data_IF_080663561046
#
_entry.id   IF_080663561046
#
_cell.length_a   1.000
_cell.length_b   1.000
_cell.length_c   1.000
_cell.angle_alpha   90.00
_cell.angle_beta   90.00
_cell.angle_gamma   90.00
#
_symmetry.space_group_name_H-M   'P 1'
#
loop_
_entity.id
_entity.type
_entity.pdbx_description
1 polymer ?
#
# COMPACT_ATOMS: atom_id res chain seq x y z
N UNK A 1 -35.69 53.42 22.21
CA UNK A 1 -35.74 51.68 22.13
C UNK A 1 -34.60 51.83 22.37
N UNK A 2 -33.64 51.03 22.80
CA UNK A 2 -32.32 50.64 22.28
C UNK A 2 -32.38 49.05 22.46
N UNK A 3 -31.64 48.93 20.98
CA UNK A 3 -31.87 47.40 20.95
C UNK A 3 -30.72 46.95 21.33
N UNK A 4 -30.60 45.61 22.01
CA UNK A 4 -29.81 44.79 22.49
C UNK A 4 -28.93 43.85 22.33
N UNK A 5 -27.94 43.99 21.23
CA UNK A 5 -27.82 42.58 20.58
C UNK A 5 -27.19 41.49 21.43
N UNK A 6 -27.39 40.78 21.40
CA UNK A 6 -28.01 39.39 21.86
C UNK A 6 -25.88 38.37 22.03
N UNK A 7 -25.41 38.33 23.30
CA UNK A 7 -24.25 38.03 23.43
C UNK A 7 -24.02 36.78 22.76
N UNK A 8 -23.29 36.55 21.90
CA UNK A 8 -22.66 35.47 21.14
C UNK A 8 -21.89 34.24 22.19
N UNK A 9 -23.10 33.14 22.77
CA UNK A 9 -22.03 32.60 23.51
C UNK A 9 -21.43 31.87 22.94
N UNK A 10 -19.77 31.79 23.09
CA UNK A 10 -18.93 30.94 23.20
C UNK A 10 -19.11 30.07 23.17
N UNK A 11 -19.13 28.75 22.06
CA UNK A 11 -19.20 27.33 21.87
C UNK A 11 -17.79 26.91 22.27
N UNK A 12 -17.59 26.39 23.71
CA UNK A 12 -16.35 25.51 23.70
C UNK A 12 -15.88 25.04 22.90
N UNK A 13 -14.80 25.06 22.17
CA UNK A 13 -14.18 23.77 21.07
C UNK A 13 -14.15 22.52 21.65
N UNK A 14 -15.00 21.83 21.17
CA UNK A 14 -15.26 20.44 21.87
C UNK A 14 -13.69 19.95 21.38
N UNK A 15 -13.03 19.42 21.69
CA UNK A 15 -11.60 19.25 21.76
C UNK A 15 -11.71 17.47 20.96
N UNK A 16 -11.95 17.50 19.79
CA UNK A 16 -12.13 16.13 19.75
C UNK A 16 -11.10 15.37 20.14
N UNK A 17 -11.53 14.57 20.73
CA UNK A 17 -10.52 13.49 21.56
C UNK A 17 -10.22 12.40 20.16
N UNK A 18 -8.56 12.55 19.90
CA UNK A 18 -7.99 12.02 18.77
C UNK A 18 -8.11 10.33 19.48
N UNK A 19 -8.87 10.22 18.47
CA UNK A 19 -9.03 8.00 18.81
C UNK A 19 -8.41 7.44 17.64
N UNK A 20 -6.97 7.56 17.82
CA UNK A 20 -5.88 6.74 17.38
C UNK A 20 -6.30 5.68 17.17
N UNK A 21 -7.06 5.19 16.19
CA UNK A 21 -7.98 4.17 15.46
C UNK A 21 -7.11 2.85 15.42
N UNK A 22 -6.70 2.38 16.10
CA UNK A 22 -5.57 1.29 15.37
C UNK A 22 -5.85 0.41 14.20
N UNK A 23 -7.62 0.39 14.01
CA UNK A 23 -7.52 0.32 12.08
C UNK A 23 -7.72 0.43 11.50
N UNK A 24 -6.98 2.12 11.59
CA UNK A 24 -6.33 3.16 10.87
C UNK A 24 -5.05 2.58 10.05
N UNK A 25 -3.94 2.01 11.06
CA UNK A 25 -2.89 1.05 10.79
C UNK A 25 -2.83 0.01 9.62
N UNK A 26 -4.01 -1.10 10.45
CA UNK A 26 -4.23 -1.51 9.67
C UNK A 26 -4.74 -1.72 8.38
N UNK A 27 -5.47 -0.72 8.19
CA UNK A 27 -6.24 -0.84 6.62
C UNK A 27 -4.74 0.15 6.16
N UNK A 28 -4.34 0.60 6.55
CA UNK A 28 -2.91 1.44 5.57
C UNK A 28 -2.07 -0.02 5.58
N UNK A 29 -1.98 -0.57 5.95
CA UNK A 29 -0.73 -2.01 5.85
C UNK A 29 -1.66 -3.11 4.92
N UNK A 30 -2.51 -2.98 5.00
CA UNK A 30 -3.28 -4.22 4.35
C UNK A 30 -3.59 -3.84 2.45
N UNK A 31 -4.22 -2.34 2.49
CA UNK A 31 -3.81 -1.43 1.31
C UNK A 31 -2.47 -1.57 1.00
N UNK A 32 -1.64 -1.45 1.49
CA UNK A 32 -0.50 -1.66 1.02
C UNK A 32 0.07 -2.57 0.59
N UNK A 33 -0.29 -3.68 1.10
CA UNK A 33 0.09 -4.84 0.58
C UNK A 33 -0.99 -5.51 -0.73
N UNK A 34 -2.24 -5.06 -0.50
CA UNK A 34 -3.03 -5.34 -1.73
C UNK A 34 -2.15 -4.87 -2.87
N UNK A 35 -1.69 -3.62 -2.73
CA UNK A 35 -1.07 -2.84 -4.01
C UNK A 35 -0.15 -3.53 -4.99
N UNK A 36 0.97 -3.68 -3.41
CA UNK A 36 2.57 -4.64 -3.89
C UNK A 36 1.77 -5.79 -4.81
N UNK A 37 0.74 -6.59 -4.33
CA UNK A 37 0.20 -7.89 -5.39
C UNK A 37 -0.63 -7.79 -6.45
N UNK A 38 -0.87 -6.73 -6.62
CA UNK A 38 -1.40 -6.31 -7.83
C UNK A 38 -1.00 -6.05 -8.83
N UNK A 39 -0.34 -4.86 -8.88
CA UNK A 39 0.64 -4.03 -9.68
C UNK A 39 1.23 -5.25 -10.78
N UNK A 40 1.99 -6.02 -10.32
CA UNK A 40 2.62 -6.59 -11.34
C UNK A 40 1.68 -7.57 -12.84
N UNK A 41 0.71 -8.34 -11.93
CA UNK A 41 -0.60 -8.92 -12.88
C UNK A 41 -1.32 -7.88 -13.66
N UNK A 42 -1.69 -6.31 -13.04
CA UNK A 42 -2.17 -5.55 -13.80
C UNK A 42 -1.28 -5.16 -14.91
N UNK A 43 -0.21 -5.11 -15.18
CA UNK A 43 0.64 -4.52 -15.71
C UNK A 43 0.90 -5.57 -16.90
N UNK A 44 0.94 -6.58 -16.27
CA UNK A 44 0.90 -7.68 -17.59
C UNK A 44 -0.06 -8.04 -18.25
N UNK A 45 -1.33 -8.21 -17.44
CA UNK A 45 -2.28 -8.37 -18.52
C UNK A 45 -2.61 -6.90 -19.60
N UNK A 46 -2.24 -5.11 -19.35
CA UNK A 46 -2.51 -4.21 -20.16
C UNK A 46 -1.57 -4.79 -21.66
N UNK A 47 -0.58 -5.53 -21.27
CA UNK A 47 0.09 -5.51 -22.76
C UNK A 47 -0.48 -5.99 -23.53
N UNK A 48 -1.49 -7.52 -23.86
CA UNK A 48 -2.40 -7.74 -24.30
C UNK A 48 -3.52 -7.37 -25.01
N UNK A 49 -3.30 -6.97 -23.89
CA UNK A 49 -5.06 -5.70 -23.84
C UNK A 49 -5.02 -4.70 -25.03
N UNK A 50 -3.75 -4.10 -25.01
CA UNK A 50 -3.20 -2.95 -25.92
C UNK A 50 -2.85 -3.21 -27.10
N UNK A 51 -2.46 -4.84 -27.04
CA UNK A 51 -2.20 -5.05 -28.54
C UNK A 51 -3.77 -5.39 -29.32
N UNK A 52 -4.60 -5.92 -28.76
CA UNK A 52 -6.19 -5.91 -29.44
C UNK A 52 -6.89 -4.88 -29.63
N UNK A 53 -6.67 -3.51 -28.90
CA UNK A 53 -7.04 -2.63 -29.33
C UNK A 53 -8.11 -2.05 -27.92
N UNK A 54 -7.69 -2.93 -26.90
CA UNK A 54 -8.43 -2.34 -25.39
C UNK A 54 -7.76 -1.49 -24.47
N UNK A 55 -6.88 -0.88 -25.40
CA UNK A 55 -5.88 0.21 -24.41
C UNK A 55 -6.61 0.93 -23.59
N UNK A 56 -8.09 1.57 -23.74
CA UNK A 56 -8.64 2.13 -23.16
C UNK A 56 -9.49 1.64 -21.54
N UNK A 57 -9.90 0.27 -21.86
CA UNK A 57 -9.89 -0.70 -20.98
C UNK A 57 -8.83 -1.01 -19.65
N UNK A 58 -7.65 -1.63 -20.38
CA UNK A 58 -6.32 -1.22 -19.71
C UNK A 58 -6.40 -0.22 -19.30
N UNK A 59 -6.30 0.82 -19.62
CA UNK A 59 -5.89 2.38 -18.56
C UNK A 59 -7.15 2.45 -17.57
N UNK A 60 -8.56 2.21 -18.01
CA UNK A 60 -9.74 2.45 -16.58
C UNK A 60 -9.38 1.01 -15.64
N UNK A 61 -8.42 0.06 -16.04
CA UNK A 61 -8.38 -1.11 -14.73
C UNK A 61 -7.37 -0.35 -14.02
N UNK A 62 -6.30 0.14 -14.80
CA UNK A 62 -5.03 0.03 -13.84
C UNK A 62 -5.06 1.41 -13.33
N UNK A 63 -6.53 2.76 -13.72
CA UNK A 63 -6.84 4.13 -13.03
C UNK A 63 -7.56 3.30 -11.44
N UNK A 64 -8.66 2.44 -11.96
CA UNK A 64 -9.50 1.70 -10.78
C UNK A 64 -8.22 1.11 -9.62
N UNK A 65 -7.41 0.33 -9.98
CA UNK A 65 -6.69 -0.20 -8.83
C UNK A 65 -5.81 0.63 -8.19
N UNK A 66 -5.07 2.10 -9.07
CA UNK A 66 -4.99 3.06 -8.36
C UNK A 66 -5.49 4.09 -7.17
N UNK A 67 -6.91 3.93 -7.91
CA UNK A 67 -7.94 4.73 -7.04
C UNK A 67 -8.51 3.78 -5.68
N UNK A 68 -8.81 2.42 -5.90
CA UNK A 68 -9.08 1.65 -4.78
C UNK A 68 -8.14 1.77 -3.59
N UNK A 69 -6.52 1.37 -3.86
CA UNK A 69 -5.48 0.87 -3.11
C UNK A 69 -4.68 1.86 -3.06
N UNK A 70 -4.58 3.00 -3.20
CA UNK A 70 -3.37 3.74 -3.28
C UNK A 70 -3.27 4.53 -2.17
N UNK A 71 -2.30 4.15 -0.92
CA UNK A 71 -2.49 4.11 0.32
C UNK A 71 -2.15 5.84 0.50
N UNK A 72 -2.19 6.93 -0.71
CA UNK A 72 -2.39 8.25 -0.03
C UNK A 72 -3.77 8.87 -0.33
N UNK A 73 -4.79 8.24 -0.39
CA UNK A 73 -5.95 8.30 -0.27
C UNK A 73 -6.86 7.83 1.02
N UNK A 74 -5.81 7.09 1.65
CA UNK A 74 -6.25 7.09 3.04
C UNK A 74 -5.72 8.06 3.83
N UNK A 75 -5.11 9.21 3.61
CA UNK A 75 -4.34 10.03 4.21
C UNK A 75 -4.58 11.49 4.10
N UNK A 76 -5.32 11.46 2.91
CA UNK A 76 -5.95 12.60 2.22
C UNK A 76 -7.46 13.10 2.56
N UNK A 77 -7.44 14.57 3.39
CA UNK A 77 -8.91 14.69 3.71
C UNK A 77 -9.82 13.96 2.19
N UNK A 78 -11.44 13.98 2.85
CA UNK A 78 -12.41 13.42 1.58
C UNK A 78 -12.01 14.70 0.31
N UNK A 79 -11.34 13.73 -0.77
CA UNK A 79 -10.80 14.56 -2.09
C UNK A 79 -12.90 15.31 -2.24
N UNK A 80 -12.75 16.45 -2.64
CA UNK A 80 -13.79 16.61 -3.24
C UNK A 80 -14.60 15.99 -4.18
N UNK A 81 -15.58 15.85 -3.73
CA UNK A 81 -16.59 14.74 -5.24
C UNK A 81 -15.81 14.89 -6.42
N UNK A 82 -15.79 15.86 -7.21
CA UNK A 82 -15.25 16.32 -8.36
C UNK A 82 -14.15 15.81 -9.09
N UNK A 83 -13.09 15.41 -8.15
CA UNK A 83 -12.17 14.19 -8.40
C UNK A 83 -11.94 13.12 -9.08
N UNK A 84 -13.12 12.94 -9.11
CA UNK A 84 -13.27 11.22 -9.25
C UNK A 84 -14.59 11.41 -10.58
N UNK A 85 -14.88 12.13 -11.04
CA UNK A 85 -16.13 12.43 -12.28
C UNK A 85 -15.15 11.55 -13.27
N UNK A 86 -15.94 10.33 -14.05
CA UNK A 86 -15.50 9.74 -15.34
C UNK A 86 -14.98 11.03 -16.46
N UNK A 87 -13.94 10.58 -16.55
CA UNK A 87 -13.22 11.26 -17.98
C UNK A 87 -14.38 10.61 -19.08
N UNK A 88 -14.77 10.66 -19.21
CA UNK A 88 -15.79 10.24 -20.52
C UNK A 88 -15.36 10.94 -21.95
N UNK A 89 -14.52 9.84 -22.50
CA UNK A 89 -14.38 11.02 -24.07
C UNK A 89 -13.24 10.48 -24.40
N UNK A 90 -12.11 10.57 -23.28
CA UNK A 90 -10.58 11.16 -23.10
C UNK A 90 -9.90 9.47 -23.50
N UNK A 91 -9.64 9.12 -25.16
CA UNK A 91 -9.07 8.37 -25.26
C UNK A 91 -7.67 8.02 -25.46
N UNK A 92 -7.21 6.71 -24.83
CA UNK A 92 -5.90 6.78 -24.14
C UNK A 92 -4.78 6.03 -25.47
N UNK A 93 -4.14 6.61 -26.06
CA UNK A 93 -3.34 5.94 -27.15
C UNK A 93 -2.88 4.75 -26.72
N UNK A 94 -2.76 3.59 -27.04
CA UNK A 94 -2.20 2.09 -26.79
C UNK A 94 -0.43 2.12 -26.82
N UNK A 95 0.05 3.55 -27.32
CA UNK A 95 1.72 3.17 -27.38
C UNK A 95 2.20 4.05 -25.89
N UNK A 96 1.10 5.13 -24.87
CA UNK A 96 1.28 5.34 -23.82
C UNK A 96 0.77 4.35 -22.73
N UNK A 97 -0.21 3.16 -23.11
CA UNK A 97 -0.30 2.15 -22.11
C UNK A 97 0.23 1.09 -21.68
N UNK A 98 1.34 0.78 -23.09
CA UNK A 98 2.66 0.13 -23.10
C UNK A 98 3.96 0.79 -22.89
N UNK A 99 4.25 2.20 -22.59
CA UNK A 99 5.06 2.88 -22.20
C UNK A 99 4.35 2.56 -20.64
N UNK A 100 3.23 3.05 -20.24
CA UNK A 100 3.13 2.75 -18.78
C UNK A 100 3.01 1.53 -18.23
N UNK A 101 2.94 0.89 -18.59
CA UNK A 101 3.39 -1.08 -18.52
C UNK A 101 4.39 -1.28 -18.36
N UNK A 102 5.61 -1.11 -19.68
CA UNK A 102 7.06 -1.30 -19.23
C UNK A 102 7.49 -0.59 -18.21
N UNK A 103 7.60 1.16 -17.99
CA UNK A 103 7.69 1.18 -16.98
C UNK A 103 7.47 1.09 -15.53
N UNK A 104 6.09 0.82 -15.37
CA UNK A 104 5.73 0.50 -14.00
C UNK A 104 6.66 -1.18 -13.57
N UNK A 105 6.25 -2.31 -14.81
CA UNK A 105 6.79 -3.67 -14.86
C UNK A 105 7.80 -3.98 -13.42
N UNK A 106 9.07 -3.11 -13.67
CA UNK A 106 10.20 -3.37 -12.58
C UNK A 106 9.53 -2.97 -11.41
N UNK A 107 9.40 -1.33 -10.70
CA UNK A 107 8.74 -0.78 -9.68
C UNK A 107 6.83 -2.26 -9.01
N UNK A 108 6.63 -2.32 -9.75
CA UNK A 108 5.65 -3.57 -9.66
C UNK A 108 6.60 -4.88 -9.07
N UNK A 109 7.66 -5.34 -9.99
CA UNK A 109 7.91 -6.47 -9.39
C UNK A 109 8.36 -6.42 -8.06
N UNK A 110 9.21 -5.28 -7.95
CA UNK A 110 9.94 -4.90 -6.59
C UNK A 110 8.99 -4.88 -5.24
N UNK A 111 7.90 -4.55 -5.93
CA UNK A 111 6.43 -4.48 -4.66
C UNK A 111 6.06 -5.67 -4.48
N UNK A 112 6.38 -6.63 -5.18
CA UNK A 112 5.43 -7.74 -4.83
C UNK A 112 6.59 -8.79 -4.34
N UNK A 113 7.60 -8.75 -4.81
CA UNK A 113 9.27 -9.23 -3.63
C UNK A 113 8.73 -8.49 -2.25
N UNK A 114 8.89 -7.45 -2.27
CA UNK A 114 8.92 -6.62 -1.16
C UNK A 114 7.90 -7.60 0.08
N UNK A 115 6.86 -7.36 -0.68
CA UNK A 115 5.64 -8.12 -0.27
C UNK A 115 5.54 -9.48 0.35
N UNK A 116 5.85 -10.17 -0.80
CA UNK A 116 6.55 -11.53 -0.12
C UNK A 116 7.18 -11.78 1.07
N UNK A 117 8.39 -11.28 0.72
CA UNK A 117 9.63 -11.11 1.64
C UNK A 117 8.76 -10.98 3.28
N UNK A 118 8.15 -9.86 3.05
CA UNK A 118 7.23 -9.17 4.18
C UNK A 118 6.04 -10.09 4.68
N UNK A 119 5.68 -11.32 4.03
CA UNK A 119 4.51 -12.13 4.46
C UNK A 119 5.71 -13.62 5.14
N UNK A 120 6.90 -13.79 4.27
CA UNK A 120 7.58 -14.64 5.18
C UNK A 120 8.29 -14.17 5.89
N UNK A 121 8.65 -13.33 6.55
CA UNK A 121 8.96 -12.97 8.15
C UNK A 121 7.72 -12.55 8.93
N UNK A 122 6.25 -13.12 8.51
CA UNK A 122 5.80 -13.22 9.70
C UNK A 122 5.91 -14.65 9.85
N UNK A 123 5.62 -15.73 9.06
CA UNK A 123 6.24 -16.89 9.19
C UNK A 123 7.64 -17.37 10.01
N UNK A 124 8.69 -16.74 9.30
CA UNK A 124 10.12 -17.30 9.98
C UNK A 124 10.19 -16.48 11.11
N UNK A 125 9.56 -15.39 11.38
CA UNK A 125 9.71 -14.38 12.60
C UNK A 125 8.58 -14.85 13.79
N UNK A 126 8.00 -13.91 13.62
CA UNK A 126 6.63 -13.75 14.63
C UNK A 126 5.83 -15.40 14.99
N UNK A 127 5.71 -16.38 13.97
CA UNK A 127 5.80 -17.76 14.18
C UNK A 127 6.68 -18.41 14.12
N UNK A 128 7.54 -18.19 14.53
CA UNK A 128 9.06 -18.80 14.55
C UNK A 128 8.72 -20.07 15.70
N UNK A 129 8.21 -20.01 17.00
CA UNK A 129 7.49 -21.12 17.98
C UNK A 129 6.70 -22.29 17.32
N UNK A 130 6.06 -22.05 15.96
CA UNK A 130 5.32 -23.05 15.41
C UNK A 130 6.07 -23.46 14.44
N UNK A 131 7.11 -23.23 14.09
CA UNK A 131 8.37 -24.05 13.01
C UNK A 131 8.14 -25.52 13.61
N UNK A 132 8.45 -26.14 12.85
CA UNK A 132 8.54 -27.81 13.12
C UNK A 132 9.83 -28.11 14.08
N UNK A 133 11.05 -27.24 14.03
CA UNK A 133 12.64 -27.49 14.70
C UNK A 133 12.39 -26.76 16.23
N UNK A 134 11.39 -25.84 15.79
CA UNK A 134 11.21 -24.81 17.28
C UNK A 134 10.09 -25.49 18.10
N UNK A 135 9.40 -26.06 17.86
CA UNK A 135 7.67 -26.63 18.58
C UNK A 135 7.76 -27.50 19.72
N UNK A 136 8.34 -28.46 19.47
CA UNK A 136 9.14 -29.29 20.47
C UNK A 136 9.66 -28.52 22.38
N UNK A 137 10.23 -27.24 21.80
CA UNK A 137 10.47 -26.37 23.08
C UNK A 137 9.13 -25.53 24.01
N UNK A 138 8.08 -25.87 23.33
CA UNK A 138 7.07 -25.09 23.74
C UNK A 138 6.60 -25.34 25.31
N UNK A 139 7.01 -26.62 25.30
CA UNK A 139 6.79 -27.52 26.84
C UNK A 139 7.87 -26.62 28.03
N UNK A 140 8.74 -26.25 27.52
CA UNK A 140 10.04 -25.76 27.79
C UNK A 140 10.71 -24.29 27.49
N UNK A 141 9.59 -23.25 27.58
CA UNK A 141 10.16 -22.09 26.58
C UNK A 141 11.48 -21.04 26.92
N UNK A 142 11.68 -21.43 28.47
CA UNK A 142 12.43 -20.45 29.20
C UNK A 142 13.91 -21.51 29.32
N UNK A 143 13.90 -22.58 28.85
CA UNK A 143 15.09 -23.82 29.29
C UNK A 143 15.86 -23.69 28.56
N UNK A 144 17.05 -24.00 28.72
CA UNK A 144 17.99 -24.20 27.37
C UNK A 144 17.84 -25.56 26.89
N UNK A 145 17.69 -25.51 25.46
CA UNK A 145 17.60 -26.49 24.36
C UNK A 145 18.43 -26.50 23.13
N UNK A 146 19.47 -27.98 23.35
CA UNK A 146 20.52 -28.11 22.11
C UNK A 146 20.05 -27.72 20.73
N UNK A 147 18.45 -27.86 20.64
CA UNK A 147 18.12 -27.33 19.03
C UNK A 147 18.46 -26.00 18.75
N UNK A 148 18.17 -25.53 19.72
CA UNK A 148 18.66 -23.58 20.17
C UNK A 148 20.23 -23.24 19.88
N UNK A 149 20.88 -24.53 19.82
CA UNK A 149 22.48 -24.01 20.17
C UNK A 149 23.33 -23.86 18.64
N UNK A 150 23.87 -21.99 18.94
CA UNK A 150 24.22 -21.11 18.04
C UNK A 150 22.80 -20.61 17.26
N UNK A 151 21.54 -20.60 17.67
CA UNK A 151 20.50 -19.58 17.65
C UNK A 151 20.97 -18.00 18.07
N UNK A 152 20.59 -17.34 17.54
CA UNK A 152 20.40 -15.67 17.83
C UNK A 152 19.67 -15.54 19.16
N UNK A 153 19.77 -15.17 20.48
CA UNK A 153 18.73 -15.24 21.37
C UNK A 153 19.12 -16.06 22.50
N UNK A 154 20.19 -17.39 21.97
CA UNK A 154 20.79 -17.40 23.18
C UNK A 154 19.93 -19.38 23.15
N UNK A 155 20.04 -20.28 23.88
CA UNK A 155 19.77 -21.60 23.57
C UNK A 155 18.66 -21.49 24.82
N UNK A 156 17.90 -20.55 24.22
CA UNK A 156 15.78 -20.50 24.81
C UNK A 156 15.15 -20.22 23.83
N UNK A 157 13.78 -21.10 24.09
CA UNK A 157 13.05 -20.84 22.80
C UNK A 157 12.64 -19.16 22.70
N UNK A 158 12.80 -18.58 23.97
CA UNK A 158 11.92 -17.33 24.53
C UNK A 158 13.14 -16.17 23.54
N UNK A 159 14.30 -16.38 23.69
CA UNK A 159 15.36 -16.13 23.05
C UNK A 159 15.10 -15.88 21.98
N UNK A 160 15.46 -16.74 21.45
CA UNK A 160 15.25 -17.06 19.54
C UNK A 160 14.12 -16.34 18.98
N UNK A 161 13.21 -16.65 20.17
CA UNK A 161 12.03 -16.53 18.98
C UNK A 161 12.18 -14.66 18.98
N UNK A 162 12.17 -13.88 20.51
CA UNK A 162 12.50 -12.35 20.49
C UNK A 162 13.19 -11.95 19.43
N UNK A 163 14.83 -12.50 19.16
CA UNK A 163 15.41 -11.62 18.34
C UNK A 163 15.16 -12.06 16.90
N UNK A 164 14.60 -13.08 16.71
CA UNK A 164 14.14 -13.62 15.51
C UNK A 164 12.33 -11.96 15.03
N UNK A 165 11.56 -11.87 15.78
CA UNK A 165 10.39 -11.33 16.13
C UNK A 165 10.94 -9.79 15.50
N UNK A 166 12.18 -8.99 16.38
CA UNK A 166 12.61 -7.95 16.40
C UNK A 166 13.36 -7.81 14.51
N UNK A 167 13.69 -8.83 14.21
CA UNK A 167 14.44 -9.07 13.17
C UNK A 167 13.62 -8.70 11.94
N UNK A 168 12.43 -9.54 12.18
CA UNK A 168 10.92 -10.13 11.49
C UNK A 168 10.68 -8.31 11.50
N UNK A 169 10.43 -7.62 12.37
CA UNK A 169 9.86 -6.43 13.01
C UNK A 169 10.66 -5.09 11.89
N UNK A 170 11.84 -5.50 11.95
CA UNK A 170 12.69 -4.46 10.91
C UNK A 170 12.62 -4.40 10.02
N UNK A 171 12.12 -5.88 8.92
CA UNK A 171 12.11 -5.90 7.90
C UNK A 171 11.26 -5.77 7.43
N UNK A 172 10.15 -5.97 8.41
CA UNK A 172 8.53 -5.40 7.82
C UNK A 172 8.15 -3.88 7.30
N UNK A 173 9.18 -3.10 8.43
CA UNK A 173 8.95 -1.79 8.01
C UNK A 173 10.25 -1.16 6.96
N UNK A 174 10.76 -1.85 6.91
CA UNK A 174 11.27 -1.38 5.50
C UNK A 174 10.56 -1.96 4.29
N UNK A 175 10.26 -3.05 4.71
CA UNK A 175 9.27 -3.93 3.00
C UNK A 175 8.37 -2.76 2.94
N UNK A 176 7.34 -2.31 4.03
CA UNK A 176 6.16 -1.46 3.85
C UNK A 176 6.93 -0.06 3.38
N UNK A 177 8.06 0.41 3.61
CA UNK A 177 8.86 1.50 3.13
C UNK A 177 8.89 1.58 1.56
N UNK A 178 9.55 0.68 1.50
CA UNK A 178 10.08 -0.04 -0.10
C UNK A 178 8.55 0.13 -1.02
N UNK A 179 7.51 -0.73 -0.57
CA UNK A 179 5.94 -0.65 -1.03
C UNK A 179 5.52 0.79 -1.25
N UNK A 180 5.79 1.54 -0.63
CA UNK A 180 5.43 2.53 -0.36
C UNK A 180 5.79 3.54 -1.47
N UNK A 181 6.96 3.43 -1.36
CA UNK A 181 7.74 4.77 -2.65
C UNK A 181 7.67 4.16 -3.89
N UNK A 182 7.65 2.84 -4.09
CA UNK A 182 7.37 1.89 -5.31
C UNK A 182 6.14 2.76 -5.85
N UNK A 183 4.84 2.51 -4.45
CA UNK A 183 3.63 2.51 -5.33
C UNK A 183 3.56 4.48 -5.91
N UNK A 184 4.28 4.96 -4.91
CA UNK A 184 4.03 6.65 -5.20
C UNK A 184 4.82 7.02 -6.61
N UNK A 185 5.45 6.02 -7.03
CA UNK A 185 6.25 6.22 -8.49
C UNK A 185 5.70 5.80 -9.64
N UNK A 186 4.73 4.77 -9.39
CA UNK A 186 4.06 4.16 -10.09
C UNK A 186 2.51 5.03 -10.20
N UNK A 187 2.29 5.86 -8.94
CA UNK A 187 1.20 6.49 -9.31
C UNK A 187 1.35 7.96 -10.01
N UNK A 188 2.82 8.41 -9.76
CA UNK A 188 3.16 9.37 -10.63
C UNK A 188 3.21 9.05 -12.16
N UNK A 189 3.84 7.88 -12.58
CA UNK A 189 3.89 7.96 -13.78
C UNK A 189 1.87 7.42 -14.50
N UNK A 190 1.44 6.71 -13.65
CA UNK A 190 -0.06 6.78 -13.96
C UNK A 190 -0.44 8.05 -14.11
N UNK A 191 -0.32 8.97 -13.40
CA UNK A 191 -1.19 10.39 -13.02
C UNK A 191 0.16 10.67 -14.75
N UNK A 192 1.02 10.83 -15.03
CA UNK A 192 1.45 11.66 -16.19
C UNK A 192 1.11 10.86 -17.31
N UNK A 193 1.10 9.63 -17.35
CA UNK A 193 0.57 8.90 -19.12
C UNK A 193 -0.71 8.68 -19.13
N UNK A 194 -1.47 8.57 -18.36
CA UNK A 194 -2.95 8.15 -18.19
C UNK A 194 -3.95 9.28 -18.14
N UNK A 195 -3.46 10.35 -17.44
CA UNK A 195 -4.49 11.73 -17.62
C UNK A 195 -4.28 12.69 -18.36
N UNK A 196 -3.20 13.04 -19.34
CA UNK A 196 -3.12 14.06 -20.04
C UNK A 196 -3.70 13.31 -21.39
N UNK A 197 -5.37 14.56 -21.56
CA UNK A 197 -5.82 14.43 -22.42
C UNK A 197 -7.22 15.35 -22.07
N UNK A 198 -6.81 16.77 -21.82
CA UNK A 198 -7.85 17.83 -22.32
C UNK A 198 -6.84 18.04 -23.33
N UNK A 199 -7.58 18.13 -24.26
CA UNK A 199 -7.10 18.43 -25.71
C UNK A 199 -7.30 20.12 -24.93
N UNK A 200 -6.93 20.76 -25.57
CA UNK A 200 -7.17 22.52 -25.54
C UNK A 200 -7.72 22.80 -27.00
N UNK A 201 -9.04 22.34 -26.48
CA UNK A 201 -10.08 22.45 -27.42
C UNK A 201 -11.03 23.69 -26.54
N UNK A 202 -10.41 25.05 -26.68
CA UNK A 202 -11.42 26.10 -26.90
C UNK A 202 -10.39 27.30 -26.45
N UNK A 203 -10.73 27.71 -27.61
CA UNK A 203 -9.87 28.87 -27.79
C UNK A 203 -9.50 29.84 -29.25
N UNK A 204 -10.30 29.67 -30.22
CA UNK A 204 -10.73 30.36 -31.53
C UNK A 204 -12.00 29.74 -31.43
N UNK A 205 -13.22 30.93 -31.70
CA UNK A 205 -12.85 32.05 -32.65
C UNK A 205 -13.83 33.33 -32.01
#
# INVERSE_FOLDING_TARGET
MVAVAPASLHRPAARSVVRTAPGRLLRLMARTALRGLTGLPLAVAAVPLSLVGQADRAAAWQRAAVARWSPRRAASVPASADADAPQDGVRVGAVRVLAHSVLVALPALAGLVATCVAAFTVYSGYLYFLRPDASPALGHPFAADHRFDGAWGGPTLVGAWLVHSLVALGIQLGAVLVVQALTAVQDRCSRRLLSVGRSVETGGR
#
